data_IF_838701654226
#
_entry.id   IF_838701654226
#
_cell.length_a   1.000
_cell.length_b   1.000
_cell.length_c   1.000
_cell.angle_alpha   90.00
_cell.angle_beta   90.00
_cell.angle_gamma   90.00
#
_symmetry.space_group_name_H-M   'P 1'
#
loop_
_entity.id
_entity.type
_entity.pdbx_description
1 polymer ?
#
# COMPACT_ATOMS: atom_id res chain seq x y z
N UNK A 1 -8.50 5.96 17.99
CA UNK A 1 -8.28 6.55 16.86
C UNK A 1 -8.26 5.80 15.43
N UNK A 2 -9.34 5.72 14.63
CA UNK A 2 -9.28 4.79 13.44
C UNK A 2 -9.48 6.02 12.20
N UNK A 3 -7.93 5.66 11.28
CA UNK A 3 -8.30 6.61 10.71
C UNK A 3 -7.98 5.35 8.85
N UNK A 4 -8.59 5.68 8.16
CA UNK A 4 -8.90 5.04 6.65
C UNK A 4 -8.42 5.79 5.72
N UNK A 5 -7.67 5.06 4.56
CA UNK A 5 -7.19 5.80 3.48
C UNK A 5 -6.98 5.35 2.45
N UNK A 6 -7.62 5.86 0.97
CA UNK A 6 -7.44 5.28 -0.26
C UNK A 6 -5.98 5.97 -0.61
N UNK A 7 -5.25 5.22 -1.20
CA UNK A 7 -4.22 5.33 -1.60
C UNK A 7 -4.24 5.63 -3.26
N UNK A 8 -4.86 6.70 -3.63
CA UNK A 8 -5.33 6.74 -4.64
C UNK A 8 -4.01 8.08 -5.44
N UNK A 9 -3.72 8.25 -7.27
CA UNK A 9 -3.48 8.98 -7.58
C UNK A 9 -2.22 8.86 -8.23
N UNK A 10 -1.45 7.59 -7.69
CA UNK A 10 -0.28 6.66 -8.74
C UNK A 10 -0.08 7.21 -9.53
N UNK A 11 -0.87 6.77 -10.45
CA UNK A 11 -0.86 6.59 -12.22
C UNK A 11 -0.72 7.84 -12.37
N UNK A 12 -1.38 8.93 -11.90
CA UNK A 12 -1.48 10.34 -12.44
C UNK A 12 0.02 11.08 -12.00
N UNK A 13 0.60 10.53 -10.96
CA UNK A 13 1.99 10.88 -10.21
C UNK A 13 2.91 10.30 -11.08
N UNK A 14 3.02 9.24 -11.77
CA UNK A 14 4.12 8.28 -12.80
C UNK A 14 3.60 9.57 -14.02
N UNK A 15 2.77 9.63 -14.00
CA UNK A 15 2.25 10.45 -15.77
C UNK A 15 2.84 11.64 -15.61
N UNK A 16 2.93 12.70 -14.49
CA UNK A 16 2.84 14.08 -14.85
C UNK A 16 4.78 14.05 -14.45
N UNK A 17 5.74 12.50 -14.82
CA UNK A 17 6.74 12.51 -14.54
C UNK A 17 7.35 11.85 -15.93
N UNK A 18 6.59 11.37 -16.84
CA UNK A 18 6.73 10.54 -18.06
C UNK A 18 7.54 9.13 -17.40
N UNK A 19 6.66 9.05 -16.31
CA UNK A 19 7.41 7.25 -16.06
C UNK A 19 6.00 6.71 -16.14
N UNK A 20 6.32 5.29 -16.23
CA UNK A 20 5.30 3.78 -16.22
C UNK A 20 4.42 4.05 -14.87
N UNK A 21 3.52 3.54 -14.83
CA UNK A 21 2.40 3.48 -14.07
C UNK A 21 2.78 2.70 -13.04
N UNK A 22 3.64 1.69 -13.47
CA UNK A 22 4.10 0.60 -12.21
C UNK A 22 5.34 1.59 -11.13
N UNK A 23 5.92 2.28 -11.94
CA UNK A 23 6.96 3.49 -10.79
C UNK A 23 5.69 4.12 -9.92
N UNK A 24 4.87 4.50 -10.05
CA UNK A 24 3.87 5.52 -9.44
C UNK A 24 3.28 4.19 -8.10
N UNK A 25 3.08 2.90 -8.98
CA UNK A 25 2.52 2.05 -7.71
C UNK A 25 3.73 1.84 -6.43
N UNK A 26 4.92 1.57 -6.92
CA UNK A 26 6.27 1.28 -6.47
C UNK A 26 5.86 2.41 -5.72
N UNK A 27 5.91 4.07 -5.80
CA UNK A 27 6.24 5.05 -5.19
C UNK A 27 4.96 4.97 -3.83
N UNK A 28 4.18 4.65 -4.09
CA UNK A 28 3.07 4.25 -3.56
C UNK A 28 2.92 3.38 -2.13
N UNK A 29 3.74 2.32 -2.28
CA UNK A 29 4.53 1.85 -1.11
C UNK A 29 5.34 2.08 -0.30
N UNK A 30 6.21 2.50 -0.66
CA UNK A 30 6.92 3.58 0.16
C UNK A 30 6.78 4.78 0.56
N UNK A 31 5.61 5.48 0.32
CA UNK A 31 4.57 6.13 1.25
C UNK A 31 3.65 5.50 1.86
N UNK A 32 3.14 4.60 2.05
CA UNK A 32 2.33 3.60 2.39
C UNK A 32 3.68 3.25 3.99
N UNK A 33 4.33 2.46 3.64
CA UNK A 33 5.51 2.91 4.61
C UNK A 33 5.67 3.45 5.64
N UNK A 34 6.21 5.17 4.83
CA UNK A 34 6.00 6.14 6.14
C UNK A 34 4.87 6.89 6.56
N UNK A 35 3.64 6.25 5.97
CA UNK A 35 2.27 6.65 6.58
C UNK A 35 2.65 5.61 7.95
N UNK A 36 2.89 4.25 7.76
CA UNK A 36 2.66 3.64 8.83
C UNK A 36 3.62 4.09 10.01
N UNK A 37 4.62 4.23 9.94
CA UNK A 37 5.62 4.98 10.73
C UNK A 37 5.42 6.11 11.26
N UNK A 38 4.44 7.11 10.63
CA UNK A 38 3.80 8.38 10.96
C UNK A 38 2.73 7.84 11.50
N UNK A 39 1.25 7.42 11.45
CA UNK A 39 0.57 6.42 12.65
C UNK A 39 1.52 5.81 13.93
N UNK A 40 2.20 5.28 14.00
CA UNK A 40 2.84 4.65 15.34
C UNK A 40 3.29 5.95 15.97
N UNK A 41 4.34 6.62 15.26
CA UNK A 41 5.14 8.21 15.77
C UNK A 41 3.26 8.95 17.01
N UNK A 42 2.04 8.47 15.81
CA UNK A 42 1.04 9.58 16.30
C UNK A 42 0.22 8.79 16.99
N UNK A 43 0.07 7.72 17.55
CA UNK A 43 -0.48 6.61 18.19
C UNK A 43 -1.39 6.36 17.67
N UNK A 44 -1.91 6.34 16.36
CA UNK A 44 -3.02 5.99 15.89
C UNK A 44 -3.42 4.26 15.86
N UNK A 45 -4.18 4.31 16.50
CA UNK A 45 -4.86 2.84 16.93
C UNK A 45 -5.09 1.55 16.12
N UNK A 46 -5.47 2.31 14.69
CA UNK A 46 -6.18 1.66 13.65
C UNK A 46 -5.47 2.61 12.26
N UNK A 47 -5.07 1.95 11.10
CA UNK A 47 -4.83 2.38 10.00
C UNK A 47 -5.20 1.01 8.72
N UNK A 48 -6.52 1.40 8.49
CA UNK A 48 -7.13 0.94 7.49
C UNK A 48 -6.83 1.56 6.00
N UNK A 49 -6.31 0.71 5.02
CA UNK A 49 -5.48 0.89 3.50
C UNK A 49 -6.13 0.75 2.51
N UNK A 50 -6.63 1.23 1.77
CA UNK A 50 -7.45 0.44 0.43
C UNK A 50 -6.15 -0.33 -0.35
N UNK A 51 -5.73 -1.41 -0.62
CA UNK A 51 -4.62 -1.64 -1.14
C UNK A 51 -4.77 -1.82 -2.99
N UNK A 52 -6.09 -2.68 -2.67
CA UNK A 52 -6.55 -3.05 -3.86
C UNK A 52 -8.07 -3.84 -3.97
N UNK A 53 -8.82 -3.11 -5.04
CA UNK A 53 -10.53 -3.20 -5.19
C UNK A 53 -10.64 -4.14 -5.89
N UNK A 54 -11.40 -4.75 -5.79
CA UNK A 54 -12.53 -6.13 -6.87
C UNK A 54 -12.54 -5.70 -7.97
N UNK A 55 -12.53 -4.41 -8.53
CA UNK A 55 -13.08 -4.01 -9.57
C UNK A 55 -11.42 -3.64 -10.77
N UNK A 56 -10.11 -3.79 -9.83
CA UNK A 56 -8.73 -3.90 -10.01
C UNK A 56 -8.54 -5.10 -10.65
N UNK A 57 -9.20 -6.31 -10.69
CA UNK A 57 -8.92 -7.23 -11.04
C UNK A 57 -8.95 -7.14 -12.82
N UNK A 58 -9.82 -5.60 -13.14
CA UNK A 58 -10.05 -5.69 -14.83
C UNK A 58 -8.49 -5.07 -15.73
N UNK A 59 -7.83 -4.48 -14.43
CA UNK A 59 -6.68 -4.27 -15.18
C UNK A 59 -5.62 -5.28 -15.40
N UNK A 60 -4.69 -4.73 -16.69
CA UNK A 60 -3.91 -5.73 -17.18
C UNK A 60 -3.00 -6.60 -16.53
N UNK A 61 -2.94 -7.70 -16.24
CA UNK A 61 -2.57 -8.62 -15.90
C UNK A 61 -0.84 -8.25 -14.99
N UNK A 62 -0.17 -7.87 -15.92
CA UNK A 62 1.31 -7.46 -15.35
C UNK A 62 1.08 -6.12 -14.47
N UNK A 63 0.06 -5.00 -14.49
CA UNK A 63 -0.01 -4.57 -13.70
C UNK A 63 -0.10 -4.89 -12.14
N UNK A 64 -1.34 -5.89 -12.74
CA UNK A 64 -2.45 -6.49 -11.06
C UNK A 64 -0.96 -7.28 -10.63
N UNK A 65 -0.18 -8.09 -11.08
CA UNK A 65 0.80 -8.70 -10.45
C UNK A 65 1.68 -8.14 -9.51
N UNK A 66 2.13 -6.73 -10.29
CA UNK A 66 3.48 -5.87 -9.76
C UNK A 66 2.52 -5.27 -8.60
N UNK A 67 1.70 -4.91 -8.79
CA UNK A 67 0.72 -4.15 -7.73
C UNK A 67 0.59 -5.31 -5.79
N UNK A 68 0.43 -6.39 -6.48
CA UNK A 68 0.21 -7.72 -5.56
C UNK A 68 1.74 -7.46 -4.93
N UNK A 69 2.94 -7.72 -5.52
CA UNK A 69 4.02 -7.75 -5.51
C UNK A 69 4.40 -6.81 -4.53
N UNK A 70 4.59 -5.86 -4.42
CA UNK A 70 4.46 -4.72 -3.78
C UNK A 70 4.01 -4.76 -2.43
N UNK A 71 2.84 -5.07 -1.96
CA UNK A 71 2.13 -5.54 -0.78
C UNK A 71 3.21 -6.42 -0.13
N UNK A 72 3.45 -7.95 -0.86
CA UNK A 72 4.29 -8.77 -0.74
C UNK A 72 5.34 -8.46 0.06
N UNK A 73 6.12 -7.35 -0.67
CA UNK A 73 7.38 -6.57 -0.13
C UNK A 73 7.17 -5.65 0.92
N UNK A 74 6.11 -4.68 1.39
CA UNK A 74 6.23 -4.13 2.21
C UNK A 74 5.58 -5.29 3.78
N UNK A 75 4.49 -6.28 3.32
CA UNK A 75 4.73 -6.72 4.55
C UNK A 75 5.80 -8.22 4.63
N UNK A 76 6.87 -8.21 3.90
CA UNK A 76 7.78 -8.43 4.13
C UNK A 76 8.88 -7.85 5.17
N UNK A 77 8.69 -6.61 5.43
CA UNK A 77 9.29 -5.90 6.23
C UNK A 77 8.95 -6.03 7.69
N UNK A 78 9.07 -7.41 8.12
CA UNK A 78 8.75 -8.21 9.52
C UNK A 78 9.41 -7.30 10.69
N UNK A 79 10.83 -7.20 10.46
CA UNK A 79 11.58 -6.65 11.66
C UNK A 79 11.44 -5.34 11.92
N UNK A 80 11.39 -4.27 10.39
CA UNK A 80 10.84 -3.56 10.85
C UNK A 80 9.29 -2.79 11.91
N UNK A 81 8.03 -3.94 11.34
CA UNK A 81 7.36 -4.00 11.59
C UNK A 81 7.08 -4.22 13.32
N UNK A 82 7.80 -5.53 13.12
CA UNK A 82 7.97 -5.69 14.69
C UNK A 82 8.65 -5.06 15.77
N UNK A 83 9.40 -4.32 15.02
CA UNK A 83 10.22 -2.98 16.02
C UNK A 83 9.05 -1.83 15.98
N UNK A 84 8.07 -1.48 15.29
CA UNK A 84 7.29 -0.74 15.62
C UNK A 84 5.89 -1.21 16.33
N UNK A 85 6.20 -2.26 16.73
CA UNK A 85 5.04 -2.96 17.47
C UNK A 85 3.74 -2.76 16.59
N UNK A 86 4.12 -2.90 14.82
CA UNK A 86 3.03 -2.79 14.45
C UNK A 86 1.99 -4.33 14.02
N UNK A 87 0.87 -4.83 14.51
CA UNK A 87 0.16 -5.78 13.44
C UNK A 87 -0.60 -5.49 12.48
N UNK A 88 -0.52 -6.27 11.59
CA UNK A 88 -0.57 -6.17 10.17
C UNK A 88 -2.01 -7.52 9.71
N UNK A 89 -3.12 -6.66 9.78
CA UNK A 89 -4.53 -7.76 9.10
C UNK A 89 -4.70 -7.21 7.72
N UNK A 90 -5.27 -8.95 7.20
CA UNK A 90 -6.01 -8.49 6.22
C UNK A 90 -7.26 -8.50 5.92
N UNK A 91 -7.96 -7.57 5.62
CA UNK A 91 -9.67 -7.55 5.26
C UNK A 91 -9.64 -7.68 3.49
N UNK A 92 -10.38 -8.44 3.12
CA UNK A 92 -11.04 -8.91 1.72
C UNK A 92 -11.40 -9.97 2.08
N UNK A 93 -11.65 -10.86 0.31
CA UNK A 93 -12.38 -12.15 -0.12
C UNK A 93 -11.42 -12.69 -0.16
N UNK A 94 -11.30 -14.31 0.71
CA UNK A 94 -10.53 -15.42 0.37
C UNK A 94 -10.68 -15.42 -1.27
N UNK A 95 -10.10 -15.79 -2.07
CA UNK A 95 -10.17 -16.20 -3.31
C UNK A 95 -10.98 -18.00 -3.17
#
# INVERSE_FOLDING_TARGET
MHVACIMDGNGRWAQRRGLPRTAGHTEGEENLAAVVRASVSRQVDYLTVFGFSTENWVRPRGEVRHILGLHKKLFGRISELNDLNVRVQWIGRPF
#
